data_IF_328911579748
#
_entry.id   IF_328911579748
#
_cell.length_a   1.000
_cell.length_b   1.000
_cell.length_c   1.000
_cell.angle_alpha   90.00
_cell.angle_beta   90.00
_cell.angle_gamma   90.00
#
_symmetry.space_group_name_H-M   'P 1'
#
loop_
_entity.id
_entity.type
_entity.pdbx_description
1 polymer ?
#
# COMPACT_ATOMS: atom_id res chain seq x y z
N UNK A 1 1.89 13.82 35.15
CA UNK A 1 2.44 13.10 34.28
C UNK A 1 1.73 12.28 32.79
N UNK A 2 1.51 13.18 31.94
CA UNK A 2 0.66 12.19 30.63
C UNK A 2 1.52 11.34 30.07
N UNK A 3 1.03 10.28 29.45
CA UNK A 3 1.78 9.20 28.87
C UNK A 3 1.07 9.12 27.13
N UNK A 4 1.87 9.13 25.83
CA UNK A 4 0.89 9.43 24.83
C UNK A 4 2.07 8.89 23.68
N UNK A 5 0.52 7.45 23.21
CA UNK A 5 1.50 6.40 22.21
C UNK A 5 1.14 6.74 20.92
N UNK A 6 1.48 6.79 19.83
CA UNK A 6 0.92 6.65 18.52
C UNK A 6 1.28 5.47 18.10
N UNK A 7 0.09 4.96 17.28
CA UNK A 7 0.34 3.57 16.14
C UNK A 7 0.02 3.65 15.06
N UNK A 8 0.87 3.52 14.40
CA UNK A 8 0.48 3.39 12.52
C UNK A 8 1.17 2.26 11.90
N UNK A 9 0.30 1.82 11.02
CA UNK A 9 0.37 0.37 10.53
C UNK A 9 0.89 0.07 9.17
N UNK A 10 1.71 -0.68 9.37
CA UNK A 10 2.98 -0.40 8.22
C UNK A 10 2.32 -1.08 6.81
N UNK A 11 2.46 -0.53 6.54
CA UNK A 11 2.46 -0.50 4.35
C UNK A 11 1.01 -0.71 4.45
N UNK A 12 -0.20 0.51 4.95
CA UNK A 12 -1.30 -0.35 5.58
C UNK A 12 -2.02 -0.91 4.07
N UNK A 13 -2.57 -0.53 3.15
CA UNK A 13 -3.39 -1.01 2.12
C UNK A 13 -2.31 -2.24 1.72
N UNK A 14 -1.52 -2.27 1.39
CA UNK A 14 -0.36 -3.30 0.89
C UNK A 14 -0.34 -4.26 1.88
N UNK A 15 -0.02 -3.74 2.66
CA UNK A 15 -0.36 -5.16 4.04
C UNK A 15 -2.07 -5.76 3.88
N UNK A 16 -3.22 -5.04 3.93
CA UNK A 16 -4.38 -5.35 3.89
C UNK A 16 -5.04 -6.62 2.63
N UNK A 17 -3.91 -6.17 1.35
CA UNK A 17 -3.67 -7.21 0.33
C UNK A 17 -3.07 -8.01 0.26
N UNK A 18 -2.05 -7.76 0.84
CA UNK A 18 -1.23 -8.99 1.22
C UNK A 18 -1.77 -10.56 1.79
N UNK A 19 -2.40 -9.49 2.98
CA UNK A 19 -3.51 -10.51 4.23
C UNK A 19 -4.44 -11.15 2.86
N UNK A 20 -5.73 -10.54 2.42
CA UNK A 20 -6.28 -11.36 1.85
C UNK A 20 -5.75 -12.12 0.69
N UNK A 21 -4.47 -11.86 -0.05
CA UNK A 21 -3.99 -12.20 -1.09
C UNK A 21 -2.74 -12.60 -1.06
N UNK A 22 -2.27 -14.05 -0.48
CA UNK A 22 -1.14 -14.21 0.06
C UNK A 22 0.09 -14.50 -1.47
N UNK A 23 -0.66 -14.82 -2.18
CA UNK A 23 0.12 -14.41 -3.89
C UNK A 23 0.51 -13.18 -3.99
N UNK A 24 0.56 -12.15 -2.87
CA UNK A 24 1.39 -10.36 -3.06
C UNK A 24 2.14 -10.37 -2.20
N UNK A 25 2.53 -11.39 -1.77
CA UNK A 25 3.22 -10.98 0.02
C UNK A 25 4.49 -11.12 -0.63
N UNK A 26 5.24 -11.89 -1.80
CA UNK A 26 6.85 -11.76 -2.42
C UNK A 26 7.41 -10.98 -3.21
N UNK A 27 6.02 -10.47 -3.68
CA UNK A 27 6.15 -9.42 -5.31
C UNK A 27 6.11 -8.60 -5.18
N UNK A 28 6.63 -7.33 -5.92
CA UNK A 28 6.51 -5.83 -5.68
C UNK A 28 5.00 -5.71 -5.83
N UNK A 29 4.13 -4.87 -5.13
CA UNK A 29 3.11 -4.28 -5.36
C UNK A 29 2.58 -3.18 -4.51
N UNK A 30 1.92 -2.65 -5.26
CA UNK A 30 1.93 -0.92 -5.13
C UNK A 30 -0.46 -1.06 -5.64
N UNK A 31 -0.50 -0.26 -4.39
CA UNK A 31 -1.76 0.36 -4.71
C UNK A 31 -1.92 1.67 -5.36
N UNK A 32 -2.65 2.35 -6.25
CA UNK A 32 -2.46 3.64 -6.99
C UNK A 32 -3.21 3.38 -8.53
N UNK A 33 -3.63 4.98 -8.61
CA UNK A 33 -4.16 4.57 -10.04
C UNK A 33 -3.45 4.78 -11.25
N UNK A 34 -3.78 4.17 -12.45
CA UNK A 34 -2.86 3.70 -13.51
C UNK A 34 -2.50 4.89 -14.21
N UNK A 35 -1.40 4.32 -15.23
CA UNK A 35 -0.56 5.53 -15.48
C UNK A 35 -1.30 6.47 -16.14
N UNK A 36 -2.32 5.51 -17.01
CA UNK A 36 -3.16 6.09 -18.73
C UNK A 36 -4.25 7.16 -17.61
N UNK A 37 -4.84 7.11 -16.23
CA UNK A 37 -4.95 8.19 -15.71
C UNK A 37 -4.33 9.25 -15.44
N UNK A 38 -2.75 9.45 -15.21
CA UNK A 38 -2.14 9.89 -14.91
C UNK A 38 -2.45 9.81 -12.75
N UNK A 39 -2.46 8.83 -13.15
CA UNK A 39 -2.10 8.36 -11.32
C UNK A 39 -1.03 8.31 -10.67
N UNK A 40 -1.41 8.45 -8.98
CA UNK A 40 0.12 8.43 -8.31
C UNK A 40 -0.12 7.07 -7.88
N UNK A 41 0.90 6.76 -6.74
CA UNK A 41 1.22 5.55 -6.08
C UNK A 41 0.75 6.48 -4.61
N UNK A 42 -0.49 5.29 -3.77
CA UNK A 42 -0.85 5.73 -2.42
C UNK A 42 0.21 5.09 -1.24
N UNK A 43 0.08 3.58 -1.97
CA UNK A 43 1.57 2.66 -0.85
C UNK A 43 1.74 1.82 -1.57
N UNK A 44 3.24 1.44 -0.92
CA UNK A 44 4.30 0.34 -1.81
C UNK A 44 4.15 -0.36 -0.75
N UNK A 45 4.24 -2.15 -0.72
CA UNK A 45 5.25 -3.04 -0.12
C UNK A 45 6.32 -2.54 0.09
N UNK A 46 7.17 -3.38 0.71
CA UNK A 46 8.41 -3.52 0.79
C UNK A 46 9.41 -4.02 -0.56
N UNK A 47 9.11 -5.31 -0.92
CA UNK A 47 9.77 -5.58 -2.35
C UNK A 47 9.21 -4.43 -3.13
N UNK A 48 8.56 -3.66 -3.64
CA UNK A 48 8.64 -2.41 -4.12
C UNK A 48 9.14 -1.28 -3.83
N UNK A 49 9.52 -1.02 -2.76
CA UNK A 49 10.07 -0.15 -2.15
C UNK A 49 11.36 -0.11 -2.12
N UNK A 50 12.11 -1.28 -2.60
CA UNK A 50 13.21 -1.81 -2.84
C UNK A 50 13.50 -1.19 -4.13
N UNK A 51 12.95 -1.33 -5.31
CA UNK A 51 13.04 -0.56 -6.42
C UNK A 51 12.97 1.05 -6.06
N UNK A 52 12.74 1.68 -5.25
CA UNK A 52 12.68 2.99 -4.97
C UNK A 52 11.06 3.68 -5.40
N UNK A 53 10.13 2.23 -5.48
CA UNK A 53 8.62 2.96 -5.31
C UNK A 53 8.03 3.20 -3.74
N UNK A 54 7.40 4.73 -3.77
CA UNK A 54 7.18 5.31 -2.52
C UNK A 54 5.93 5.93 -2.64
N UNK A 55 5.30 6.69 -1.83
CA UNK A 55 3.82 7.08 -1.84
C UNK A 55 3.98 8.69 -2.77
N UNK A 56 2.85 9.12 -2.92
CA UNK A 56 2.87 9.91 -3.90
C UNK A 56 3.99 9.93 -5.49
N UNK A 57 4.07 9.19 -5.45
CA UNK A 57 5.35 8.43 -6.68
C UNK A 57 4.16 8.70 -8.31
N UNK A 58 4.45 9.46 -9.18
CA UNK A 58 3.64 9.17 -10.12
C UNK A 58 3.88 7.94 -10.66
N UNK A 59 2.86 7.02 -11.21
CA UNK A 59 2.61 5.84 -11.31
C UNK A 59 3.41 5.58 -12.55
N UNK A 60 3.55 6.25 -13.53
CA UNK A 60 4.28 6.36 -14.51
C UNK A 60 6.17 5.61 -14.45
N UNK A 61 6.25 7.00 -13.05
CA UNK A 61 7.82 6.35 -12.52
C UNK A 61 7.97 5.33 -11.65
N UNK A 62 7.33 4.58 -10.91
CA UNK A 62 7.01 4.03 -10.18
C UNK A 62 7.32 2.47 -11.37
N UNK A 63 6.11 2.31 -12.60
CA UNK A 63 6.58 1.13 -13.39
C UNK A 63 8.20 1.40 -14.58
N UNK A 64 8.61 2.67 -14.18
CA UNK A 64 10.20 2.60 -14.55
C UNK A 64 11.35 1.97 -13.85
N UNK A 65 11.12 2.20 -12.80
CA UNK A 65 11.71 1.91 -11.74
C UNK A 65 11.66 0.56 -11.22
N UNK A 66 10.23 -0.50 -11.17
CA UNK A 66 10.03 -1.34 -11.17
C UNK A 66 9.03 -2.22 -12.46
N UNK A 67 9.48 -2.35 -13.37
CA UNK A 67 8.73 -2.85 -14.75
C UNK A 67 8.10 -4.24 -14.38
N UNK A 68 8.22 -5.02 -13.59
CA UNK A 68 6.78 -5.55 -13.12
C UNK A 68 6.46 -5.42 -11.87
N UNK A 69 6.28 -4.35 -11.21
CA UNK A 69 5.38 -3.34 -10.47
C UNK A 69 3.71 -4.26 -10.64
N UNK A 70 3.28 -5.07 -9.69
CA UNK A 70 1.87 -4.85 -9.98
C UNK A 70 0.90 -4.08 -9.35
N UNK A 71 0.55 -3.48 -10.18
CA UNK A 71 -0.56 -1.79 -9.53
C UNK A 71 -1.74 -2.66 -9.11
N UNK A 72 -2.51 -1.94 -7.99
CA UNK A 72 -3.97 -2.99 -7.76
C UNK A 72 -4.63 -1.11 -7.19
N UNK A 73 -6.44 -1.29 -7.62
CA UNK A 73 -7.06 0.05 -7.98
C UNK A 73 -7.61 0.55 -6.58
N UNK A 74 -7.02 -0.51 -5.38
CA UNK A 74 -7.45 -0.32 -4.13
C UNK A 74 -8.92 -0.51 -3.79
N UNK A 75 -9.02 -0.96 -2.69
CA UNK A 75 -10.07 -1.79 -2.18
C UNK A 75 -10.81 -1.30 -0.51
N UNK A 76 -11.28 0.32 -0.92
CA UNK A 76 -11.42 0.76 0.02
C UNK A 76 -11.79 0.69 1.16
N UNK A 77 -13.60 -0.28 0.75
CA UNK A 77 -14.24 -1.42 2.03
C UNK A 77 -13.41 -1.76 3.20
N UNK A 78 -12.22 -2.53 2.34
CA UNK A 78 -11.75 -3.36 3.04
C UNK A 78 -10.93 -2.80 4.04
N UNK A 79 -10.32 -2.06 3.34
CA UNK A 79 -9.17 -0.64 4.25
C UNK A 79 -10.28 0.10 5.11
N UNK A 80 -11.19 0.20 5.55
CA UNK A 80 -12.48 1.13 6.14
C UNK A 80 -12.27 -0.36 7.30
N UNK A 81 -12.96 -1.75 6.96
CA UNK A 81 -13.28 -2.30 7.96
C UNK A 81 -11.83 -2.80 8.76
N UNK A 82 -11.09 -3.01 7.99
CA UNK A 82 -9.51 -3.01 8.58
C UNK A 82 -9.15 -2.25 9.53
N UNK A 83 -9.67 -0.71 9.24
CA UNK A 83 -9.20 0.35 10.06
C UNK A 83 -10.39 0.19 11.46
N UNK A 84 -11.66 -0.26 11.24
CA UNK A 84 -12.01 -0.64 12.10
C UNK A 84 -11.79 -1.25 13.48
N UNK A 85 -11.72 -2.53 13.22
CA UNK A 85 -10.73 -3.83 13.78
C UNK A 85 -10.02 -3.02 14.82
N UNK A 86 -9.21 -2.30 14.33
CA UNK A 86 -7.76 -1.42 14.78
C UNK A 86 -8.53 -0.70 15.86
N UNK A 87 -9.28 -0.12 15.31
CA UNK A 87 -9.85 1.61 16.93
C UNK A 87 -10.64 0.45 17.28
N UNK A 88 -11.18 -0.82 17.75
CA UNK A 88 -12.13 -1.21 18.48
C UNK A 88 -11.11 -2.36 19.35
N UNK A 89 -9.52 -2.49 19.12
CA UNK A 89 -8.48 -2.73 19.76
C UNK A 89 -8.43 -2.02 20.92
N UNK A 90 -8.04 -0.97 20.96
CA UNK A 90 -7.13 0.83 21.29
C UNK A 90 -8.61 1.72 21.70
#
# INVERSE_FOLDING_TARGET
MRKIIHVDMDCFYAAVEMRDNPQLRDIPIAIGGSRERRGVISTANYPARKFGVRSAMPTGMALKLCPHLRLLPGRFDAYKEASAQIRDIF
#
